data_IF_511194793034
#
_entry.id   IF_511194793034
#
_cell.length_a   1.000
_cell.length_b   1.000
_cell.length_c   1.000
_cell.angle_alpha   90.00
_cell.angle_beta   90.00
_cell.angle_gamma   90.00
#
_symmetry.space_group_name_H-M   'P 1'
#
loop_
_entity.id
_entity.type
_entity.pdbx_description
1 polymer ?
#
# COMPACT_ATOMS: atom_id res chain seq x y z
N UNK A 1 26.90 6.46 22.04
CA UNK A 1 26.33 7.70 20.56
C UNK A 1 25.11 7.51 20.36
N UNK A 2 24.21 7.64 19.95
CA UNK A 2 22.92 7.24 19.03
C UNK A 2 23.24 7.00 17.84
N UNK A 3 22.64 6.00 17.33
CA UNK A 3 22.38 5.88 15.61
C UNK A 3 21.51 6.67 15.13
N UNK A 4 21.90 7.92 14.73
CA UNK A 4 20.81 8.54 13.00
C UNK A 4 20.78 8.34 12.10
N UNK A 5 19.49 8.46 11.53
CA UNK A 5 19.31 7.41 10.07
C UNK A 5 17.67 8.41 9.46
N UNK A 6 17.93 8.58 8.48
CA UNK A 6 16.98 9.42 7.38
C UNK A 6 15.69 7.70 6.74
N UNK A 7 14.65 7.95 6.54
CA UNK A 7 14.03 6.82 5.93
C UNK A 7 13.11 7.65 4.79
N UNK A 8 12.63 7.50 3.81
CA UNK A 8 11.65 8.15 3.50
C UNK A 8 10.83 7.07 2.56
N UNK A 9 9.65 7.22 3.04
CA UNK A 9 8.62 6.77 1.75
C UNK A 9 7.54 7.34 1.38
N UNK A 10 6.77 6.62 0.28
CA UNK A 10 5.78 7.84 -0.42
C UNK A 10 4.60 7.04 -0.85
N UNK A 11 3.54 7.45 -1.00
CA UNK A 11 2.58 7.00 -1.13
C UNK A 11 1.18 7.66 -2.39
N UNK A 12 0.73 7.66 -3.31
CA UNK A 12 -0.57 7.59 -4.32
C UNK A 12 -1.67 7.62 -3.83
N UNK A 13 -2.66 8.21 -4.05
CA UNK A 13 -4.32 8.57 -4.41
C UNK A 13 -4.41 7.15 -5.16
N UNK A 14 -6.28 6.63 -5.10
CA UNK A 14 -6.61 5.89 -5.70
C UNK A 14 -6.23 6.65 -7.70
N UNK A 15 -6.74 7.82 -7.28
CA UNK A 15 -6.56 8.93 -8.68
C UNK A 15 -5.21 8.81 -9.44
N UNK A 16 -4.36 8.03 -8.87
CA UNK A 16 -2.95 8.25 -9.39
C UNK A 16 -3.12 7.52 -10.66
N UNK A 17 -2.72 7.71 -11.89
CA UNK A 17 -2.63 7.06 -13.25
C UNK A 17 -2.27 5.25 -13.13
N UNK A 18 -1.10 5.53 -12.47
CA UNK A 18 -1.07 3.88 -11.95
C UNK A 18 -1.80 2.80 -10.97
N UNK A 19 -2.44 3.47 -9.95
CA UNK A 19 -3.51 3.54 -9.58
C UNK A 19 -4.91 3.40 -10.14
N UNK A 20 -5.04 3.83 -11.30
CA UNK A 20 -6.41 3.63 -11.53
C UNK A 20 -6.10 2.45 -12.11
N UNK A 21 -4.99 1.78 -12.98
CA UNK A 21 -4.73 0.49 -13.42
C UNK A 21 -4.95 -0.32 -12.31
N UNK A 22 -4.35 -0.17 -11.39
CA UNK A 22 -4.30 -1.77 -10.53
C UNK A 22 -5.48 -1.52 -9.88
N UNK A 23 -6.33 -0.81 -10.15
CA UNK A 23 -7.72 -1.03 -9.53
C UNK A 23 -8.78 -1.18 -10.76
N UNK A 24 -8.36 -0.82 -11.76
CA UNK A 24 -9.19 -2.01 -12.87
C UNK A 24 -8.97 -3.05 -13.24
N UNK A 25 -7.41 -3.38 -12.94
CA UNK A 25 -7.55 -4.70 -12.89
C UNK A 25 -7.68 -5.67 -11.98
N UNK A 26 -7.72 -5.28 -10.56
CA UNK A 26 -8.43 -5.38 -9.74
C UNK A 26 -9.93 -5.91 -9.60
N UNK A 27 -10.55 -4.88 -10.01
CA UNK A 27 -12.43 -4.93 -10.18
C UNK A 27 -12.69 -6.22 -11.50
N UNK A 28 -11.92 -6.33 -12.39
CA UNK A 28 -12.25 -7.20 -13.48
C UNK A 28 -12.20 -8.83 -12.80
N UNK A 29 -10.80 -8.76 -11.77
CA UNK A 29 -10.63 -9.44 -11.20
C UNK A 29 -11.36 -10.44 -10.08
N UNK A 30 -11.99 -9.23 -9.03
CA UNK A 30 -13.07 -9.39 -8.20
C UNK A 30 -14.63 -9.97 -8.78
N UNK A 31 -14.76 -8.77 -10.13
CA UNK A 31 -16.31 -9.27 -11.03
C UNK A 31 -16.26 -11.08 -11.39
N UNK A 32 -15.03 -11.53 -12.36
CA UNK A 32 -14.31 -12.52 -12.63
C UNK A 32 -14.81 -13.64 -11.03
N UNK A 33 -14.13 -13.63 -9.65
CA UNK A 33 -14.66 -14.02 -8.89
C UNK A 33 -15.96 -14.36 -8.49
N UNK A 34 -16.40 -13.04 -8.21
CA UNK A 34 -17.73 -13.51 -8.16
C UNK A 34 -18.67 -14.44 -8.76
N UNK A 35 -18.45 -14.78 -9.53
CA UNK A 35 -19.14 -15.54 -10.60
C UNK A 35 -18.50 -17.44 -10.82
N UNK A 36 -17.19 -16.94 -10.54
CA UNK A 36 -16.42 -18.31 -10.42
C UNK A 36 -14.78 -18.42 -9.41
N UNK A 37 -14.57 -18.59 -8.48
CA UNK A 37 -13.92 -18.52 -7.26
C UNK A 37 -12.61 -19.82 -8.85
N UNK A 38 -12.89 -20.70 -9.26
CA UNK A 38 -11.47 -20.95 -9.99
C UNK A 38 -11.07 -20.08 -11.01
N UNK A 39 -11.56 -18.86 -11.05
CA UNK A 39 -11.13 -17.98 -12.08
C UNK A 39 -9.44 -18.18 -12.17
N UNK A 40 -9.03 -18.38 -13.49
CA UNK A 40 -7.47 -17.82 -13.75
C UNK A 40 -7.25 -16.67 -14.51
N UNK A 41 -6.80 -15.69 -13.86
CA UNK A 41 -6.65 -14.45 -13.97
C UNK A 41 -5.15 -13.85 -14.17
N UNK A 42 -4.97 -12.60 -15.16
CA UNK A 42 -4.08 -11.88 -15.17
C UNK A 42 -3.63 -11.05 -16.20
N UNK A 43 -4.62 -9.60 -15.63
CA UNK A 43 -5.20 -8.18 -16.29
C UNK A 43 -3.92 -7.74 -15.95
N UNK A 44 -3.52 -7.18 -17.55
CA UNK A 44 -2.92 -5.56 -17.11
C UNK A 44 -3.74 -4.58 -17.97
N UNK A 45 -3.65 -3.75 -16.97
CA UNK A 45 -4.34 -2.48 -17.44
C UNK A 45 -3.28 -0.90 -17.74
N UNK A 46 -3.16 -0.10 -19.07
CA UNK A 46 -2.63 0.91 -19.19
C UNK A 46 -4.06 1.93 -19.12
N UNK A 47 -3.47 3.13 -18.73
CA UNK A 47 -4.31 4.29 -19.01
C UNK A 47 -3.27 5.48 -19.56
N UNK A 48 -4.09 6.17 -20.41
CA UNK A 48 -3.63 7.71 -21.39
C UNK A 48 -4.43 8.36 -21.26
N UNK A 49 -4.07 9.71 -21.94
CA UNK A 49 -5.20 10.74 -22.43
C UNK A 49 -6.49 10.26 -23.16
N UNK A 50 -7.75 10.29 -21.84
CA UNK A 50 -9.10 9.84 -22.65
C UNK A 50 -8.87 8.30 -23.10
N UNK A 51 -8.15 7.20 -22.44
CA UNK A 51 -7.96 5.96 -22.78
C UNK A 51 -7.66 5.41 -22.17
N UNK A 52 -8.51 3.80 -22.12
CA UNK A 52 -8.19 2.70 -21.13
C UNK A 52 -7.80 1.91 -21.53
N UNK A 53 -6.84 1.28 -21.00
CA UNK A 53 -6.88 -0.56 -22.35
C UNK A 53 -6.63 -1.54 -21.47
N UNK A 54 -7.43 -2.61 -21.71
CA UNK A 54 -6.99 -3.36 -20.56
C UNK A 54 -6.52 -5.11 -21.55
N UNK A 55 -5.69 -5.64 -21.41
CA UNK A 55 -4.84 -7.07 -21.98
C UNK A 55 -4.71 -8.01 -20.85
N UNK A 56 -4.42 -9.21 -21.74
CA UNK A 56 -3.99 -10.20 -20.55
C UNK A 56 -5.14 -12.15 -20.85
N UNK A 57 -4.69 -12.47 -19.86
CA UNK A 57 -5.28 -13.99 -19.82
C UNK A 57 -6.23 -14.10 -18.60
N UNK A 58 -7.12 -14.79 -19.42
CA UNK A 58 -8.05 -15.01 -18.62
C UNK A 58 -8.86 -16.39 -18.90
N UNK A 59 -8.73 -17.31 -17.83
CA UNK A 59 -9.56 -18.45 -17.90
C UNK A 59 -11.11 -18.90 -17.00
N UNK A 60 -12.23 -18.32 -17.07
CA UNK A 60 -13.29 -18.31 -16.43
C UNK A 60 -14.73 -18.72 -17.15
N UNK A 61 -15.27 -19.16 -15.88
CA UNK A 61 -16.79 -19.35 -16.46
C UNK A 61 -18.10 -17.91 -16.24
N UNK A 62 -17.16 -16.98 -15.70
CA UNK A 62 -17.44 -15.99 -15.46
C UNK A 62 -17.67 -14.66 -16.46
N UNK A 63 -18.40 -13.63 -16.67
CA UNK A 63 -18.18 -13.05 -17.51
C UNK A 63 -17.94 -11.53 -17.12
N UNK A 64 -17.03 -10.50 -17.80
CA UNK A 64 -16.06 -9.20 -17.00
C UNK A 64 -16.77 -8.57 -18.27
N UNK A 65 -17.84 -7.52 -17.74
CA UNK A 65 -17.78 -6.25 -19.05
C UNK A 65 -16.94 -5.25 -18.49
N UNK A 66 -15.60 -5.58 -19.36
CA UNK A 66 -14.86 -4.70 -19.11
C UNK A 66 -15.14 -3.05 -19.64
N UNK A 67 -15.94 -2.48 -19.92
CA UNK A 67 -16.36 -1.14 -20.28
C UNK A 67 -17.04 -0.53 -19.45
N UNK A 68 -18.00 -1.64 -19.11
CA UNK A 68 -18.56 -1.24 -17.25
C UNK A 68 -18.19 -1.07 -16.02
N UNK A 69 -17.12 -2.04 -15.84
CA UNK A 69 -16.02 -2.01 -14.77
C UNK A 69 -15.26 -0.73 -14.89
N UNK A 70 -14.56 -0.16 -16.22
CA UNK A 70 -13.67 0.33 -16.08
C UNK A 70 -14.31 1.93 -16.14
N UNK A 71 -15.83 2.34 -16.19
CA UNK A 71 -16.23 3.41 -16.15
C UNK A 71 -17.14 3.38 -14.52
N UNK A 72 -17.35 2.26 -14.70
CA UNK A 72 -17.77 2.31 -12.85
C UNK A 72 -16.31 2.54 -11.87
N UNK A 73 -15.19 2.10 -12.40
CA UNK A 73 -13.84 2.30 -11.30
C UNK A 73 -13.58 3.93 -11.66
N UNK A 74 -13.64 4.39 -12.64
CA UNK A 74 -13.40 5.92 -12.87
C UNK A 74 -14.06 6.85 -12.15
N UNK A 75 -15.69 6.03 -11.69
CA UNK A 75 -16.40 6.87 -11.48
C UNK A 75 -16.65 6.85 -9.69
N UNK A 76 -15.98 5.88 -8.98
CA UNK A 76 -15.68 5.43 -8.02
C UNK A 76 -14.41 6.20 -7.26
N UNK A 77 -13.19 6.32 -8.46
CA UNK A 77 -12.22 7.11 -8.18
C UNK A 77 -12.43 8.98 -7.85
N UNK A 78 -13.30 9.30 -8.67
CA UNK A 78 -13.82 10.43 -8.89
C UNK A 78 -13.28 11.38 -10.19
N UNK A 79 -13.12 10.31 -11.52
CA UNK A 79 -13.42 10.69 -12.63
C UNK A 79 -14.36 10.99 -13.23
N UNK A 80 -15.06 11.73 -12.84
CA UNK A 80 -16.52 12.57 -13.47
C UNK A 80 -16.80 13.90 -13.76
N UNK A 81 -15.45 14.47 -13.71
CA UNK A 81 -15.31 15.91 -14.33
C UNK A 81 -14.23 16.02 -15.37
N UNK A 82 -14.80 16.40 -16.34
CA UNK A 82 -13.77 16.40 -17.51
C UNK A 82 -12.48 17.55 -17.62
N UNK A 83 -12.57 18.44 -16.89
CA UNK A 83 -11.33 19.10 -16.18
C UNK A 83 -10.35 18.32 -15.70
N UNK A 84 -10.50 17.49 -14.92
CA UNK A 84 -9.49 16.68 -14.27
C UNK A 84 -8.81 15.37 -14.89
N UNK A 85 -8.75 15.26 -16.79
CA UNK A 85 -7.97 14.95 -17.79
C UNK A 85 -8.64 14.04 -17.88
N UNK A 86 -9.72 12.60 -17.59
CA UNK A 86 -10.48 11.86 -18.07
C UNK A 86 -11.74 11.76 -17.25
N UNK A 87 -12.51 11.23 -17.89
CA UNK A 87 -13.97 11.51 -17.28
C UNK A 87 -14.47 9.98 -17.36
N UNK A 88 -15.52 9.44 -16.86
CA UNK A 88 -15.94 8.45 -16.77
C UNK A 88 -17.08 7.89 -18.18
N UNK A 89 -17.92 8.70 -18.08
CA UNK A 89 -19.25 8.73 -19.42
C UNK A 89 -18.07 8.82 -20.77
N UNK A 90 -17.07 9.37 -21.18
CA UNK A 90 -16.17 9.55 -22.40
C UNK A 90 -15.10 9.02 -22.32
N UNK A 91 -15.03 8.51 -21.61
CA UNK A 91 -13.34 7.60 -21.66
C UNK A 91 -13.60 6.41 -22.72
N UNK A 92 -12.61 6.55 -23.46
CA UNK A 92 -11.94 5.31 -24.88
C UNK A 92 -11.83 4.13 -23.75
N UNK A 93 -12.27 2.91 -23.95
CA UNK A 93 -11.98 1.83 -23.83
C UNK A 93 -12.24 0.42 -24.42
N UNK A 94 -10.44 0.13 -24.31
CA UNK A 94 -10.22 -1.18 -25.12
C UNK A 94 -9.92 -2.34 -24.59
N UNK A 95 -10.28 -3.20 -25.11
CA UNK A 95 -10.32 -4.70 -24.29
C UNK A 95 -9.52 -5.69 -25.24
N UNK A 96 -8.40 -6.46 -24.75
CA UNK A 96 -7.88 -7.39 -25.48
C UNK A 96 -7.40 -8.62 -24.68
N UNK A 97 -8.56 -9.79 -24.58
CA UNK A 97 -7.87 -10.26 -23.62
C UNK A 97 -8.23 -11.58 -24.23
N UNK A 98 -7.55 -12.37 -24.20
CA UNK A 98 -7.77 -13.98 -24.49
C UNK A 98 -7.25 -14.61 -23.02
N UNK A 99 -7.44 -16.39 -24.04
CA UNK A 99 -7.48 -17.47 -23.10
C UNK A 99 -5.77 -17.63 -22.42
N UNK A 100 -5.89 -18.41 -21.79
CA UNK A 100 -4.62 -18.51 -21.01
C UNK A 100 -3.60 -19.81 -21.99
N UNK A 101 -2.56 -19.68 -21.68
CA UNK A 101 -1.71 -20.55 -22.55
C UNK A 101 -1.70 -22.12 -21.91
N UNK A 102 -2.43 -22.88 -22.62
CA UNK A 102 -2.70 -24.46 -22.22
C UNK A 102 -1.16 -25.09 -21.64
N UNK A 103 -0.04 -24.75 -21.97
CA UNK A 103 1.38 -25.40 -21.55
C UNK A 103 1.67 -24.65 -20.58
N UNK A 104 1.58 -23.83 -20.04
CA UNK A 104 1.15 -22.92 -18.31
C UNK A 104 0.01 -23.81 -17.76
N UNK A 105 -0.59 -23.68 -18.20
CA UNK A 105 -1.96 -24.65 -17.52
C UNK A 105 -1.57 -26.16 -16.87
N UNK A 106 -0.34 -26.83 -17.80
CA UNK A 106 -0.08 -28.15 -17.39
C UNK A 106 0.61 -27.87 -16.25
N UNK A 107 1.38 -27.20 -16.10
CA UNK A 107 2.43 -27.68 -14.93
C UNK A 107 1.70 -26.92 -14.00
N UNK A 108 0.27 -26.18 -13.56
CA UNK A 108 -0.50 -25.31 -12.28
C UNK A 108 -1.31 -26.17 -12.05
N UNK A 109 -2.14 -26.66 -12.66
CA UNK A 109 -3.10 -27.56 -12.61
C UNK A 109 -3.10 -28.91 -11.45
N UNK A 110 -4.11 -28.73 -10.50
CA UNK A 110 -3.78 -30.14 -10.02
C UNK A 110 -4.53 -31.03 -10.69
N UNK A 111 -3.04 -32.74 -10.13
CA UNK A 111 -3.90 -33.81 -11.00
C UNK A 111 -3.98 -34.91 -9.96
N UNK A 112 -4.64 -36.04 -10.11
CA UNK A 112 -4.42 -36.68 -9.22
C UNK A 112 -3.13 -37.84 -8.90
N UNK A 113 -1.97 -37.10 -9.59
CA UNK A 113 -0.49 -37.40 -8.84
C UNK A 113 0.52 -35.95 -9.34
N UNK A 114 -0.30 -34.79 -8.89
CA UNK A 114 0.37 -33.63 -8.81
C UNK A 114 -0.34 -32.38 -8.28
N UNK A 115 0.03 -32.27 -6.80
CA UNK A 115 -0.58 -30.70 -6.04
C UNK A 115 -0.47 -29.39 -7.26
N UNK A 116 -1.12 -28.73 -6.61
CA UNK A 116 -1.03 -27.45 -7.48
C UNK A 116 0.54 -26.55 -7.31
N UNK A 117 1.21 -26.65 -8.77
CA UNK A 117 2.56 -26.04 -8.40
C UNK A 117 2.38 -24.24 -8.66
N UNK A 118 3.19 -23.49 -8.08
CA UNK A 118 3.35 -22.23 -8.65
C UNK A 118 2.72 -21.63 -9.76
N UNK A 119 2.62 -20.47 -10.05
CA UNK A 119 1.76 -20.13 -11.78
C UNK A 119 3.30 -19.81 -12.46
N UNK A 120 4.12 -19.55 -11.31
CA UNK A 120 5.44 -18.74 -12.27
C UNK A 120 6.59 -19.20 -11.27
N UNK A 121 8.31 -18.75 -11.90
CA UNK A 121 9.27 -18.57 -11.08
C UNK A 121 9.09 -17.54 -10.43
N UNK A 122 9.36 -17.33 -9.01
CA UNK A 122 9.63 -16.10 -8.36
C UNK A 122 10.02 -15.91 -6.77
N UNK A 123 10.66 -14.75 -6.60
CA UNK A 123 10.54 -14.26 -5.22
C UNK A 123 9.99 -13.62 -4.15
N UNK A 124 9.31 -13.80 -3.14
CA UNK A 124 8.58 -12.78 -2.60
C UNK A 124 8.89 -12.70 -1.44
N UNK A 125 8.62 -11.37 -0.75
CA UNK A 125 9.54 -11.43 0.76
C UNK A 125 7.73 -10.70 1.70
N UNK A 126 7.96 -10.72 2.44
CA UNK A 126 7.25 -10.58 3.96
C UNK A 126 8.14 -9.48 4.81
N UNK A 127 7.23 -8.35 5.55
CA UNK A 127 7.93 -7.86 6.64
C UNK A 127 7.02 -7.61 7.25
N UNK A 128 7.38 -6.88 8.83
CA UNK A 128 6.41 -6.67 9.53
C UNK A 128 7.89 -6.48 11.21
N UNK A 129 7.35 -5.18 11.38
CA UNK A 129 8.15 -4.38 12.84
C UNK A 129 7.33 -3.87 13.53
N UNK A 130 7.25 -3.71 14.59
CA UNK A 130 6.61 -3.08 15.60
C UNK A 130 6.55 -1.61 15.74
N UNK A 131 6.69 -0.95 14.96
CA UNK A 131 6.94 0.31 14.79
C UNK A 131 5.84 0.98 14.77
N UNK A 132 4.71 0.21 14.24
CA UNK A 132 3.55 1.16 14.63
C UNK A 132 2.02 -0.29 14.85
N UNK A 133 1.19 0.18 15.42
CA UNK A 133 -0.14 -0.93 15.86
C UNK A 133 -0.27 -2.12 14.98
N UNK A 134 -0.14 -1.64 13.65
CA UNK A 134 -0.09 -2.39 12.07
C UNK A 134 0.50 -3.34 11.85
N UNK A 135 1.88 -3.39 12.87
CA UNK A 135 2.90 -4.19 12.65
C UNK A 135 3.54 -3.54 11.03
N UNK A 136 4.10 -2.35 10.78
CA UNK A 136 4.54 -2.14 9.68
C UNK A 136 5.30 -0.88 9.55
N UNK A 137 6.09 -0.57 8.56
CA UNK A 137 7.01 0.56 8.93
C UNK A 137 6.59 1.90 8.66
N UNK A 138 6.71 2.90 9.60
CA UNK A 138 6.23 3.97 10.27
C UNK A 138 6.06 4.80 9.06
N UNK A 139 7.12 5.06 7.75
CA UNK A 139 6.90 6.38 7.16
C UNK A 139 6.08 6.09 6.28
N UNK A 140 5.90 4.41 5.55
CA UNK A 140 4.95 4.15 4.47
C UNK A 140 3.51 4.13 5.32
N UNK A 141 3.57 3.67 6.66
CA UNK A 141 1.88 4.00 7.18
C UNK A 141 1.58 5.49 7.08
N UNK A 142 2.69 6.23 7.54
CA UNK A 142 1.81 7.71 7.54
C UNK A 142 1.87 7.99 5.93
N UNK A 143 2.69 7.72 4.68
CA UNK A 143 2.27 8.43 3.55
C UNK A 143 1.12 8.06 3.12
N UNK A 144 0.49 6.37 3.12
CA UNK A 144 -0.73 5.96 3.24
C UNK A 144 -2.08 6.81 3.81
N UNK A 145 -1.70 7.30 4.90
CA UNK A 145 -2.44 7.51 5.77
C UNK A 145 -3.06 9.17 5.39
N UNK A 146 -2.15 9.62 4.73
CA UNK A 146 -1.77 10.92 4.44
C UNK A 146 -2.65 10.96 2.83
N UNK A 147 -2.46 10.25 1.70
CA UNK A 147 -3.21 9.39 0.43
C UNK A 147 -4.70 9.31 0.35
N UNK A 148 -5.01 8.35 1.67
CA UNK A 148 -6.24 7.82 1.93
C UNK A 148 -6.64 9.21 2.62
N UNK A 149 -6.21 10.01 3.72
CA UNK A 149 -7.12 11.56 3.67
C UNK A 149 -7.41 12.59 2.81
N UNK A 150 -6.34 12.31 2.06
CA UNK A 150 -6.90 13.49 0.54
C UNK A 150 -7.86 13.08 -0.10
N UNK A 151 -7.97 11.49 -0.08
CA UNK A 151 -9.01 11.13 -1.00
C UNK A 151 -10.26 11.25 -0.23
N UNK A 152 -10.61 11.10 1.17
CA UNK A 152 -11.40 11.03 2.31
C UNK A 152 -12.16 12.80 2.02
N UNK A 153 -11.46 13.61 2.20
CA UNK A 153 -11.34 15.02 2.11
C UNK A 153 -12.03 15.71 0.73
N UNK A 154 -11.43 15.45 -0.47
CA UNK A 154 -11.73 15.09 -1.84
C UNK A 154 -13.40 14.80 -1.73
N UNK A 155 -13.10 13.08 -1.45
CA UNK A 155 -15.30 12.77 -1.91
C UNK A 155 -15.69 13.09 -0.83
N UNK A 156 -15.48 14.06 0.12
CA UNK A 156 -16.91 14.49 1.64
C UNK A 156 -16.75 15.99 1.00
N UNK A 157 -16.22 16.76 0.15
CA UNK A 157 -16.35 18.04 -0.47
C UNK A 157 -15.93 18.60 0.68
N UNK A 158 -15.11 18.44 1.43
CA UNK A 158 -14.60 19.37 2.98
C UNK A 158 -13.01 20.30 2.07
N UNK A 159 -12.33 20.05 1.19
CA UNK A 159 -12.21 20.86 0.75
C UNK A 159 -12.51 21.06 -0.81
N UNK A 160 -13.45 21.88 -1.31
CA UNK A 160 -13.77 22.14 -2.52
C UNK A 160 -12.23 22.16 -3.49
N UNK A 161 -12.78 21.57 -4.98
CA UNK A 161 -11.89 22.10 -6.33
C UNK A 161 -10.39 20.79 -6.08
N UNK A 162 -10.69 19.84 -4.93
CA UNK A 162 -9.30 19.25 -5.22
C UNK A 162 -9.74 18.24 -6.22
N UNK A 163 -8.73 17.17 -7.13
CA UNK A 163 -9.16 16.60 -7.83
C UNK A 163 -8.52 15.41 -7.60
N UNK A 164 -9.06 13.85 -8.37
CA UNK A 164 -8.43 12.59 -7.99
C UNK A 164 -6.85 12.13 -7.61
N UNK A 165 -5.97 12.91 -8.32
CA UNK A 165 -4.77 12.25 -8.36
C UNK A 165 -3.87 13.27 -7.33
N UNK A 166 -3.16 12.56 -6.76
CA UNK A 166 -2.34 13.16 -5.67
C UNK A 166 -1.29 12.21 -4.94
N UNK A 167 -0.30 12.54 -4.23
CA UNK A 167 0.87 12.09 -3.99
C UNK A 167 1.39 12.50 -2.40
N UNK A 168 1.58 11.63 -1.67
CA UNK A 168 2.59 11.85 -0.63
C UNK A 168 3.77 11.43 -0.14
N UNK A 169 4.83 12.12 0.12
CA UNK A 169 6.12 11.41 0.90
C UNK A 169 6.58 12.02 1.93
N UNK A 170 7.01 10.95 3.15
CA UNK A 170 7.45 11.25 4.34
C UNK A 170 8.83 11.11 5.07
N UNK A 171 9.35 11.93 5.31
CA UNK A 171 10.98 11.82 5.65
C UNK A 171 10.68 11.85 6.74
N UNK A 172 11.46 10.75 7.54
CA UNK A 172 11.49 10.52 9.16
C UNK A 172 13.18 9.98 10.19
N UNK A 173 13.31 10.98 10.73
CA UNK A 173 14.52 10.69 11.50
C UNK A 173 14.34 9.36 12.77
N UNK A 174 15.47 8.32 12.62
CA UNK A 174 15.56 7.04 13.31
C UNK A 174 16.69 8.04 14.37
N UNK A 175 16.47 7.06 15.30
CA UNK A 175 17.66 7.29 16.95
C UNK A 175 17.31 5.53 16.97
N UNK A 176 18.38 4.93 16.89
CA UNK A 176 18.69 3.16 17.24
C UNK A 176 17.47 2.94 16.61
N UNK A 177 17.13 2.43 15.30
CA UNK A 177 16.47 1.93 14.99
C UNK A 177 14.69 2.29 14.93
N UNK A 178 14.73 3.06 15.74
CA UNK A 178 13.19 3.51 16.28
C UNK A 178 12.78 5.01 15.56
N UNK A 179 11.69 5.19 14.70
CA UNK A 179 11.09 6.25 14.40
C UNK A 179 11.56 7.42 15.36
N UNK A 180 11.82 8.33 15.20
CA UNK A 180 12.00 10.06 15.78
C UNK A 180 10.48 11.05 16.01
N UNK A 181 10.87 11.32 14.65
CA UNK A 181 10.31 12.38 14.29
C UNK A 181 9.95 12.56 12.68
N UNK A 182 8.73 13.08 12.12
CA UNK A 182 8.85 13.84 10.70
C UNK A 182 9.87 14.89 10.21
N UNK A 183 10.54 14.47 9.61
CA UNK A 183 11.52 15.69 9.29
C UNK A 183 10.89 16.37 8.23
N UNK A 184 10.40 15.78 6.82
CA UNK A 184 9.86 16.61 5.65
C UNK A 184 8.34 15.75 5.75
N UNK A 185 7.53 16.69 5.03
CA UNK A 185 5.96 16.36 4.42
C UNK A 185 6.29 16.84 3.01
N UNK A 186 6.01 15.76 1.92
CA UNK A 186 5.87 16.66 0.79
C UNK A 186 3.96 16.54 0.48
N UNK A 187 3.22 16.78 -0.30
CA UNK A 187 2.16 16.88 -0.80
C UNK A 187 2.05 17.25 -1.97
N UNK A 188 1.65 16.56 -2.75
CA UNK A 188 1.15 16.87 -3.81
C UNK A 188 -0.50 16.75 -4.53
N UNK A 189 -1.07 17.68 -4.71
CA UNK A 189 -2.62 17.94 -4.92
C UNK A 189 -3.25 18.58 -5.94
N UNK A 190 -3.75 17.64 -6.72
CA UNK A 190 -4.71 17.86 -7.92
C UNK A 190 -5.56 19.00 -7.47
N UNK A 191 -5.84 20.14 -8.59
CA UNK A 191 -6.58 21.01 -8.10
C UNK A 191 -7.07 22.04 -9.56
N UNK A 192 -8.46 22.51 -9.20
CA UNK A 192 -8.91 23.11 -10.36
C UNK A 192 -8.18 24.50 -10.09
N UNK A 193 -8.53 25.41 -11.09
CA UNK A 193 -8.15 26.82 -11.03
C UNK A 193 -9.03 27.77 -9.73
N UNK A 194 -10.23 27.45 -9.47
CA UNK A 194 -10.83 28.34 -8.71
C UNK A 194 -10.78 28.51 -7.40
N UNK A 195 -9.31 27.14 -6.92
CA UNK A 195 -8.85 27.57 -5.61
C UNK A 195 -7.25 28.21 -5.64
N UNK A 196 -6.78 29.17 -5.09
CA UNK A 196 -5.48 29.64 -5.05
C UNK A 196 -4.65 28.60 -4.06
N UNK A 197 -3.21 28.99 -4.79
CA UNK A 197 -2.35 28.13 -4.03
C UNK A 197 -2.06 28.37 -2.62
N UNK A 198 -1.93 29.47 -2.16
CA UNK A 198 -2.25 29.77 -0.50
C UNK A 198 -3.29 29.13 0.02
N UNK A 199 -4.64 29.12 -0.18
CA UNK A 199 -5.82 28.37 0.33
C UNK A 199 -5.68 27.25 0.25
N UNK A 200 -5.29 26.51 -0.67
CA UNK A 200 -4.82 25.42 -1.05
C UNK A 200 -3.60 24.62 -0.09
N UNK A 201 -2.61 25.41 0.30
CA UNK A 201 -1.56 25.14 1.40
C UNK A 201 -2.49 25.00 2.30
N UNK A 202 -3.15 26.08 2.91
CA UNK A 202 -3.66 26.27 4.25
C UNK A 202 -4.42 24.92 4.39
N UNK A 203 -5.04 24.74 3.59
CA UNK A 203 -6.62 23.64 3.41
C UNK A 203 -5.67 21.98 3.40
N UNK A 204 -5.09 21.71 2.80
CA UNK A 204 -3.69 20.48 3.16
C UNK A 204 -3.46 20.57 4.18
N UNK A 205 -2.74 21.19 4.85
CA UNK A 205 -1.99 21.52 5.76
C UNK A 205 -3.18 21.20 7.17
N UNK A 206 -4.22 22.11 7.32
CA UNK A 206 -4.92 21.94 8.23
C UNK A 206 -5.68 20.79 8.30
N UNK A 207 -6.49 20.36 7.39
CA UNK A 207 -7.23 19.02 6.88
C UNK A 207 -6.88 17.96 6.57
N UNK A 208 -5.09 17.71 5.95
CA UNK A 208 -4.99 16.37 5.63
C UNK A 208 -3.71 16.10 6.39
N UNK A 209 -2.40 17.52 6.46
CA UNK A 209 -1.32 17.01 7.38
C UNK A 209 -1.74 16.68 8.81
N UNK A 210 -2.17 17.86 9.28
CA UNK A 210 -2.47 17.78 10.97
C UNK A 210 -2.71 17.00 11.79
N UNK A 211 -4.08 16.53 10.60
CA UNK A 211 -4.68 14.74 11.08
C UNK A 211 -4.32 13.90 11.47
N UNK A 212 -3.13 13.83 10.31
CA UNK A 212 -2.43 12.24 9.82
C UNK A 212 -0.87 12.30 10.97
N UNK A 213 -0.67 13.52 10.72
CA UNK A 213 1.15 13.47 11.16
C UNK A 213 1.15 14.24 12.67
N UNK A 214 0.45 14.92 12.77
CA UNK A 214 -0.35 16.19 13.82
C UNK A 214 0.81 15.85 15.03
N UNK A 215 0.98 14.79 15.74
CA UNK A 215 2.39 14.64 17.21
C UNK A 215 3.37 13.99 16.63
N UNK A 216 3.66 14.40 15.73
CA UNK A 216 4.90 13.72 14.65
C UNK A 216 5.64 15.07 14.06
N UNK A 217 5.01 16.20 13.88
CA UNK A 217 5.68 17.36 13.80
C UNK A 217 6.84 18.08 14.87
N UNK A 218 7.29 18.21 14.64
CA UNK A 218 8.48 18.95 15.20
C UNK A 218 8.46 20.68 14.60
N UNK A 219 9.12 21.83 15.48
CA UNK A 219 8.85 22.87 14.97
C UNK A 219 9.62 22.68 13.44
N UNK A 220 10.47 22.45 13.29
CA UNK A 220 11.23 22.63 12.38
C UNK A 220 11.38 21.52 10.81
N UNK A 221 9.98 20.83 11.56
CA UNK A 221 9.25 19.86 10.16
C UNK A 221 9.52 20.86 8.78
N UNK A 222 9.93 19.96 7.82
CA UNK A 222 9.35 21.01 6.52
C UNK A 222 8.41 20.64 6.09
N UNK A 223 7.11 21.36 5.34
CA UNK A 223 6.37 21.31 4.84
C UNK A 223 6.09 22.04 3.10
N UNK A 224 6.24 20.91 2.19
CA UNK A 224 6.21 21.11 0.95
C UNK A 224 4.64 20.73 0.18
N UNK A 225 4.42 21.80 -0.16
CA UNK A 225 2.39 21.67 -0.47
C UNK A 225 2.50 22.17 -1.72
N UNK A 226 2.42 21.45 -2.71
CA UNK A 226 2.16 21.92 -4.40
C UNK A 226 4.05 22.69 -4.82
N UNK A 227 5.23 22.45 -4.47
CA UNK A 227 6.02 23.26 -4.41
C UNK A 227 6.48 23.48 -6.16
N UNK A 228 5.92 22.65 -6.65
CA UNK A 228 6.04 23.10 -8.34
C UNK A 228 5.05 24.01 -8.54
N UNK A 229 4.28 24.64 -7.85
CA UNK A 229 3.01 25.33 -8.49
C UNK A 229 2.14 24.36 -8.74
N UNK A 230 1.18 25.31 -9.27
CA UNK A 230 -0.45 24.67 -9.58
C UNK A 230 -0.01 23.29 -10.43
N UNK A 231 -1.14 22.37 -10.11
CA UNK A 231 -1.24 21.31 -10.43
C UNK A 231 -2.43 21.15 -11.03
N UNK A 232 -2.91 21.70 -12.21
CA UNK A 232 -4.35 21.00 -12.54
C UNK A 232 -4.77 20.28 -13.21
N UNK A 233 -3.48 20.12 -14.62
CA UNK A 233 -3.58 18.52 -15.19
C UNK A 233 -2.89 17.34 -14.32
N UNK A 234 -3.83 16.67 -14.34
CA UNK A 234 -3.56 15.27 -13.56
C UNK A 234 -4.11 13.95 -14.14
N UNK A 235 -3.64 12.72 -13.32
CA UNK A 235 -4.73 11.72 -13.59
C UNK A 235 -3.53 11.11 -15.09
N UNK A 236 -4.54 10.37 -16.30
CA UNK A 236 -4.55 9.98 -17.19
C UNK A 236 -3.75 11.33 -18.15
N UNK A 237 -4.50 12.43 -18.25
CA UNK A 237 -3.65 13.65 -19.22
C UNK A 237 -2.52 13.66 -18.84
N UNK A 238 -2.10 13.84 -17.55
CA UNK A 238 -0.71 14.23 -17.00
C UNK A 238 0.35 13.29 -17.70
N UNK A 239 -0.11 11.79 -16.82
CA UNK A 239 0.97 10.75 -16.75
C UNK A 239 0.36 10.02 -17.85
N UNK A 240 1.05 8.60 -18.47
CA UNK A 240 0.28 7.45 -18.45
C UNK A 240 0.43 6.38 -17.47
N UNK A 241 -0.17 5.74 -17.14
CA UNK A 241 -0.56 4.63 -15.79
C UNK A 241 -0.27 3.63 -16.25
N UNK A 242 -0.47 2.49 -15.82
CA UNK A 242 0.50 1.30 -15.66
C UNK A 242 0.21 -0.01 -14.75
N UNK A 243 -0.51 -0.71 -14.64
CA UNK A 243 -0.81 -2.01 -13.60
C UNK A 243 0.53 -2.61 -12.83
N UNK A 244 1.06 -2.20 -12.18
CA UNK A 244 2.02 -3.05 -10.98
C UNK A 244 2.92 -1.77 -11.07
N UNK A 245 3.09 -0.84 -11.33
CA UNK A 245 3.85 -0.05 -11.54
C UNK A 245 4.49 0.74 -9.75
N UNK A 246 3.87 0.67 -9.18
CA UNK A 246 3.82 0.98 -7.68
C UNK A 246 4.04 -0.04 -6.64
N UNK A 247 4.70 -0.96 -6.70
CA UNK A 247 4.95 -2.56 -5.91
C UNK A 247 5.54 -2.04 -4.74
N UNK A 248 6.24 -0.59 -4.71
CA UNK A 248 7.09 -0.47 -3.53
C UNK A 248 5.90 0.33 -2.55
N UNK A 249 4.80 1.39 -3.51
CA UNK A 249 4.26 1.41 -2.34
C UNK A 249 3.15 0.37 -1.88
N UNK A 250 2.65 -0.19 -3.13
CA UNK A 250 1.80 -1.01 -2.11
C UNK A 250 2.41 -2.49 -0.89
N UNK A 251 3.85 -2.35 -1.14
CA UNK A 251 4.32 -2.87 0.06
C UNK A 251 4.99 -2.31 1.20
N UNK A 252 6.31 -2.09 1.11
CA UNK A 252 6.76 -1.07 2.57
C UNK A 252 7.73 -0.37 2.84
N UNK A 253 7.33 0.80 1.55
CA UNK A 253 7.91 1.91 0.91
C UNK A 253 9.42 1.60 1.24
N UNK A 254 10.17 0.92 0.87
CA UNK A 254 11.74 0.93 1.03
C UNK A 254 12.10 0.42 1.95
N UNK A 255 11.34 0.31 3.33
CA UNK A 255 11.62 -0.91 4.26
C UNK A 255 11.74 -2.16 3.96
N UNK A 256 12.57 -2.90 3.88
CA UNK A 256 12.43 -4.11 4.01
C UNK A 256 12.63 -5.01 1.79
N UNK A 257 13.32 -6.08 1.55
CA UNK A 257 12.71 -5.80 0.27
C UNK A 257 12.13 -6.13 -0.54
N UNK A 258 12.10 -6.18 -1.88
CA UNK A 258 10.61 -6.79 -2.82
C UNK A 258 11.17 -7.71 -3.93
N UNK A 259 10.46 -8.76 -4.29
CA UNK A 259 10.47 -9.70 -5.48
C UNK A 259 10.48 -9.20 -6.36
N UNK A 260 10.03 -8.27 -7.12
CA UNK A 260 9.53 -7.72 -8.25
C UNK A 260 8.35 -7.79 -8.79
N UNK A 261 7.54 -9.20 -8.46
CA UNK A 261 6.26 -9.30 -9.13
C UNK A 261 4.93 -8.29 -8.47
N UNK A 262 4.66 -7.81 -9.50
CA UNK A 262 3.09 -6.84 -9.02
C UNK A 262 1.75 -7.79 -8.51
N UNK A 263 0.79 -7.55 -7.82
CA UNK A 263 -0.07 -7.79 -7.35
C UNK A 263 -1.22 -7.75 -8.01
N UNK A 264 -1.72 -6.48 -8.55
CA UNK A 264 -3.11 -6.12 -9.09
C UNK A 264 -3.05 -6.72 -10.94
N UNK A 265 -4.55 -7.14 -10.72
CA UNK A 265 -4.98 -8.27 -11.54
C UNK A 265 -4.70 -9.68 -11.81
N UNK A 266 -4.02 -10.12 -11.05
CA UNK A 266 -3.64 -11.46 -10.55
C UNK A 266 -4.54 -12.22 -9.51
N UNK A 267 -4.94 -13.50 -10.19
CA UNK A 267 -5.44 -14.70 -9.52
C UNK A 267 -4.29 -15.02 -8.20
N UNK A 268 -4.47 -15.99 -7.30
CA UNK A 268 -4.25 -16.18 -6.03
C UNK A 268 -3.09 -17.16 -6.60
N UNK A 269 -3.63 -18.12 -7.56
CA UNK A 269 -1.91 -18.85 -8.08
C UNK A 269 -0.76 -18.68 -8.51
N UNK A 270 -1.04 -16.99 -9.01
CA UNK A 270 0.00 -16.58 -9.09
C UNK A 270 0.39 -16.19 -7.61
N UNK A 271 2.19 -16.85 -7.78
CA UNK A 271 2.44 -16.84 -6.19
C UNK A 271 3.30 -14.98 -6.25
N UNK A 272 3.37 -14.43 -7.02
CA UNK A 272 4.22 -12.51 -7.09
C UNK A 272 2.94 -12.61 -5.79
N UNK A 273 1.49 -12.58 -5.63
CA UNK A 273 0.55 -12.29 -4.61
C UNK A 273 0.51 -12.84 -3.68
N UNK A 274 -0.22 -14.05 -3.98
CA UNK A 274 -0.61 -15.16 -2.58
C UNK A 274 0.94 -15.88 -1.98
N UNK A 275 2.40 -15.59 -2.23
CA UNK A 275 3.76 -15.84 -1.83
C UNK A 275 3.70 -14.59 -1.00
N UNK A 276 3.93 -13.21 -1.78
CA UNK A 276 4.17 -11.76 -0.65
C UNK A 276 2.74 -11.67 0.26
N UNK A 277 1.67 -12.28 0.14
CA UNK A 277 0.42 -12.20 1.10
C UNK A 277 1.24 -12.99 2.65
N UNK A 278 1.27 -14.32 1.84
CA UNK A 278 1.72 -15.55 3.05
C UNK A 278 3.04 -14.90 3.49
N UNK A 279 4.01 -14.53 3.41
CA UNK A 279 5.06 -13.89 3.82
C UNK A 279 4.88 -12.62 4.32
N UNK A 280 4.19 -11.75 4.39
CA UNK A 280 3.61 -10.76 5.41
C UNK A 280 3.26 -11.82 6.61
N UNK A 281 2.11 -12.43 6.26
CA UNK A 281 1.61 -12.73 7.20
C UNK A 281 2.12 -13.95 8.19
N UNK A 282 3.35 -14.42 7.65
CA UNK A 282 4.39 -14.99 8.59
C UNK A 282 5.02 -14.22 9.72
N UNK A 283 5.68 -13.61 8.50
CA UNK A 283 6.77 -12.11 9.22
C UNK A 283 5.87 -11.50 10.54
N UNK A 284 4.27 -11.01 9.99
CA UNK A 284 2.97 -10.14 11.13
C UNK A 284 3.20 -11.18 12.24
N UNK A 285 3.07 -12.25 12.29
CA UNK A 285 2.77 -13.52 13.24
C UNK A 285 3.85 -13.73 13.95
N UNK A 286 5.19 -13.82 13.40
CA UNK A 286 6.07 -13.62 14.34
C UNK A 286 6.50 -12.42 15.13
N UNK A 287 6.39 -11.51 14.47
CA UNK A 287 6.65 -9.92 15.53
C UNK A 287 5.45 -9.89 16.71
N UNK A 288 4.03 -10.32 16.29
CA UNK A 288 3.06 -10.30 16.91
C UNK A 288 3.21 -11.44 18.04
N UNK A 289 3.82 -12.54 17.89
CA UNK A 289 4.14 -13.45 19.06
C UNK A 289 5.53 -12.75 19.76
N UNK A 290 6.21 -11.99 19.64
CA UNK A 290 7.08 -11.49 20.08
C UNK A 290 8.45 -11.92 20.20
N UNK A 291 8.36 -12.81 19.01
CA UNK A 291 9.83 -14.07 18.30
C UNK A 291 10.94 -12.76 17.83
N UNK A 292 10.26 -11.56 17.42
CA UNK A 292 11.19 -10.87 16.99
C UNK A 292 10.75 -9.05 17.14
N UNK A 293 11.82 -8.38 17.15
CA UNK A 293 11.26 -6.57 17.36
C UNK A 293 10.91 -6.40 15.51
N UNK A 294 11.44 -7.00 14.73
CA UNK A 294 11.30 -7.22 13.05
C UNK A 294 11.86 -7.78 12.42
N UNK A 295 10.69 -8.29 11.70
CA UNK A 295 11.21 -9.78 10.86
C UNK A 295 11.21 -9.56 9.32
N UNK A 296 12.21 -9.94 8.39
CA UNK A 296 11.45 -10.30 7.06
C UNK A 296 11.88 -11.75 6.67
N UNK A 297 10.88 -11.93 5.89
CA UNK A 297 10.57 -13.46 5.23
C UNK A 297 10.73 -13.70 4.14
N UNK A 298 11.77 -14.36 3.14
CA UNK A 298 11.95 -14.80 1.17
C UNK A 298 11.20 -15.76 1.37
N UNK A 299 10.17 -15.81 0.31
CA UNK A 299 9.84 -17.12 -0.24
C UNK A 299 10.16 -17.67 -1.64
N UNK A 300 10.65 -18.50 -1.95
CA UNK A 300 10.60 -18.86 -3.60
C UNK A 300 10.25 -19.66 -3.66
N UNK A 301 9.96 -19.57 -5.62
CA UNK A 301 9.16 -20.86 -6.04
C UNK A 301 9.80 -20.79 -7.36
N UNK A 302 9.75 -22.24 -8.03
CA UNK A 302 9.64 -22.68 -9.37
C UNK A 302 8.99 -23.00 -10.18
N UNK A 303 8.48 -22.63 -10.98
CA UNK A 303 7.59 -23.23 -11.97
C UNK A 303 6.85 -24.34 -11.68
N UNK A 304 5.20 -24.63 -11.58
CA UNK A 304 5.00 -26.07 -11.67
C UNK A 304 5.45 -26.65 -10.31
N UNK A 305 6.37 -26.07 -9.26
CA UNK A 305 7.01 -26.94 -8.13
C UNK A 305 5.75 -25.97 -7.01
N UNK A 306 5.17 -27.42 -6.24
CA UNK A 306 4.28 -26.81 -5.45
C UNK A 306 5.16 -26.57 -4.03
N UNK A 307 6.15 -27.12 -3.61
CA UNK A 307 6.93 -26.92 -2.28
C UNK A 307 8.27 -25.44 -2.40
N UNK A 308 8.22 -24.72 -1.95
CA UNK A 308 8.69 -23.43 -1.98
C UNK A 308 10.47 -24.04 -2.04
N UNK A 309 10.91 -23.15 -3.11
CA UNK A 309 12.68 -23.82 -3.05
C UNK A 309 13.46 -23.18 -2.61
N UNK A 310 12.88 -21.98 -1.30
CA UNK A 310 13.99 -21.35 -0.40
C UNK A 310 12.87 -21.00 0.96
N UNK A 311 13.01 -20.73 1.82
CA UNK A 311 12.22 -20.42 3.28
C UNK A 311 13.49 -19.41 3.99
N UNK A 312 13.54 -18.38 3.53
CA UNK A 312 14.09 -17.83 4.68
C UNK A 312 13.81 -16.71 5.67
N UNK A 313 14.62 -16.82 6.86
CA UNK A 313 14.14 -15.47 7.86
C UNK A 313 15.17 -14.73 8.26
N UNK A 314 15.19 -13.47 8.04
CA UNK A 314 15.57 -12.56 8.84
C UNK A 314 14.63 -11.46 9.70
N UNK A 315 15.62 -11.56 11.09
CA UNK A 315 14.91 -10.99 12.38
C UNK A 315 16.26 -9.61 12.62
N UNK A 316 16.82 -9.42 11.90
CA UNK A 316 18.18 -7.85 11.93
C UNK A 316 18.29 -8.40 13.58
N UNK A 317 18.39 -9.55 13.80
CA UNK A 317 18.99 -9.73 15.66
C UNK A 317 18.50 -9.18 16.50
N UNK A 318 17.51 -8.91 16.24
CA UNK A 318 16.22 -8.74 17.14
C UNK A 318 15.44 -10.22 17.44
N UNK A 319 15.77 -10.53 17.03
CA UNK A 319 15.14 -12.26 17.70
C UNK A 319 15.32 -12.57 19.14
N UNK A 320 14.40 -13.56 20.18
CA UNK A 320 14.72 -13.58 21.49
C UNK A 320 14.84 -14.95 21.14
N UNK A 321 14.50 -15.50 19.89
CA UNK A 321 14.93 -17.04 20.02
C UNK A 321 15.91 -17.60 18.62
N UNK A 322 16.52 -18.01 18.92
CA UNK A 322 17.58 -18.79 17.37
C UNK A 322 16.39 -18.79 16.25
N UNK A 323 17.17 -17.56 14.87
CA UNK A 323 16.52 -17.93 13.64
C UNK A 323 16.13 -19.49 13.16
N UNK A 324 17.08 -19.90 13.47
CA UNK A 324 16.82 -21.61 12.94
C UNK A 324 15.60 -22.12 13.22
N UNK A 325 16.02 -22.05 15.00
CA UNK A 325 14.33 -22.21 15.56
C UNK A 325 12.76 -21.49 15.12
N UNK A 326 12.95 -20.43 14.58
CA UNK A 326 11.72 -19.66 13.78
C UNK A 326 11.49 -19.75 12.97
N UNK A 327 12.47 -20.67 12.02
CA UNK A 327 12.38 -21.06 10.39
C UNK A 327 11.80 -22.64 10.79
N UNK A 328 12.18 -23.52 12.07
CA UNK A 328 11.38 -24.44 12.22
C UNK A 328 9.84 -24.42 12.39
N UNK A 329 9.78 -23.44 13.25
CA UNK A 329 8.29 -22.89 13.46
C UNK A 329 7.45 -22.68 12.64
N UNK A 330 8.11 -21.65 11.62
CA UNK A 330 7.50 -21.65 10.64
C UNK A 330 7.08 -22.32 9.62
N UNK A 331 7.92 -23.80 9.48
CA UNK A 331 7.38 -24.72 8.65
C UNK A 331 6.34 -25.81 9.36
N UNK A 332 6.22 -25.78 10.64
CA UNK A 332 5.27 -26.25 11.03
C UNK A 332 3.57 -25.61 11.32
N UNK A 333 4.13 -24.49 11.52
CA UNK A 333 2.40 -23.90 11.41
C UNK A 333 1.71 -23.09 10.24
N UNK A 334 2.68 -22.97 9.15
CA UNK A 334 2.22 -22.36 8.10
C UNK A 334 2.54 -23.23 6.87
N UNK A 335 1.58 -23.31 5.81
CA UNK A 335 1.08 -24.09 4.91
C UNK A 335 1.92 -23.24 3.64
N UNK A 336 3.16 -23.06 2.92
CA UNK A 336 3.72 -22.41 2.20
C UNK A 336 3.49 -23.64 0.58
N UNK A 337 2.78 -23.76 0.24
CA UNK A 337 2.51 -24.45 -1.06
C UNK A 337 1.65 -23.54 -1.59
N UNK A 338 1.70 -23.08 -2.55
CA UNK A 338 0.35 -22.39 -3.54
C UNK A 338 -1.00 -22.97 -3.13
N UNK A 339 -1.38 -23.79 -2.76
CA UNK A 339 -2.97 -24.74 -3.16
C UNK A 339 -2.68 -24.15 -0.83
N UNK A 340 -1.76 -24.85 0.04
CA UNK A 340 -1.94 -24.17 1.31
C UNK A 340 -2.06 -22.95 1.02
N UNK A 341 -1.82 -22.29 0.90
CA UNK A 341 -1.86 -20.53 1.39
C UNK A 341 -3.31 -20.21 0.57
N UNK A 342 -3.50 -20.68 -0.29
CA UNK A 342 -5.24 -20.41 -0.79
C UNK A 342 -6.06 -20.88 -0.07
N UNK A 343 -5.82 -22.18 0.58
CA UNK A 343 -7.15 -22.17 1.62
C UNK A 343 -6.50 -21.89 2.91
N UNK A 344 -5.31 -21.38 3.34
CA UNK A 344 -5.10 -21.07 4.70
C UNK A 344 -5.12 -19.56 4.56
N UNK A 345 -5.63 -18.70 3.78
CA UNK A 345 -6.19 -17.48 3.56
C UNK A 345 -6.93 -17.07 2.93
N UNK A 346 -7.72 -18.28 2.61
CA UNK A 346 -9.09 -17.77 2.22
C UNK A 346 -9.20 -17.18 1.30
N UNK A 347 -8.20 -17.36 -0.62
CA UNK A 347 -7.97 -16.00 -1.25
C UNK A 347 -9.01 -16.13 -2.54
N UNK A 348 -9.33 -17.18 -3.00
CA UNK A 348 -10.82 -17.62 -3.56
C UNK A 348 -11.96 -16.55 -3.58
N UNK A 349 -11.82 -15.36 -3.50
CA UNK A 349 -13.17 -14.42 -2.96
C UNK A 349 -12.95 -13.02 -3.67
N UNK A 350 -14.00 -12.32 -3.73
CA UNK A 350 -14.05 -11.16 -4.86
C UNK A 350 -13.08 -9.69 -3.63
N UNK A 351 -12.34 -9.76 -3.43
CA UNK A 351 -11.47 -9.23 -2.50
C UNK A 351 -10.46 -8.15 -2.67
N UNK A 352 -10.14 -8.10 -3.95
CA UNK A 352 -8.93 -7.72 -4.14
C UNK A 352 -9.12 -6.02 -4.35
N UNK A 353 -9.81 -5.29 -5.24
CA UNK A 353 -9.70 -4.17 -5.56
C UNK A 353 -9.66 -2.92 -4.51
N UNK A 354 -9.98 -3.41 -2.88
CA UNK A 354 -9.94 -2.42 -2.04
C UNK A 354 -8.29 -2.86 -1.85
N UNK A 355 -7.26 -3.50 -2.12
CA UNK A 355 -6.04 -3.32 -1.78
C UNK A 355 -4.94 -2.64 -3.01
N UNK A 356 -6.21 -2.48 -4.20
CA UNK A 356 -5.54 -1.89 -5.45
C UNK A 356 -5.07 -0.44 -4.95
N UNK A 357 -5.25 0.42 -3.91
CA UNK A 357 -5.01 1.68 -3.10
C UNK A 357 -4.64 1.58 -1.83
N UNK A 358 -4.00 2.38 -1.09
CA UNK A 358 -3.66 2.74 0.31
C UNK A 358 -2.19 1.43 0.99
N UNK A 359 -1.85 0.85 -0.07
CA UNK A 359 -0.82 -0.31 0.31
C UNK A 359 -1.85 -2.06 0.78
N UNK A 360 -1.26 -3.39 0.22
CA UNK A 360 -1.60 -4.30 0.85
C UNK A 360 -1.80 -4.73 2.18
N UNK A 361 -0.64 -4.44 2.88
CA UNK A 361 -0.36 -4.65 4.18
C UNK A 361 -0.71 -3.57 4.70
N UNK A 362 -1.18 -3.79 6.34
CA UNK A 362 -1.33 -3.57 7.68
C UNK A 362 -2.10 -2.44 7.59
N UNK A 363 -3.41 -2.87 7.21
CA UNK A 363 -4.67 -2.39 7.37
C UNK A 363 -5.85 -3.52 8.13
N UNK A 364 -6.24 -3.09 8.54
CA UNK A 364 -7.54 -3.65 9.43
C UNK A 364 -8.79 -3.90 8.54
N UNK A 365 -8.77 -4.85 7.67
CA UNK A 365 -10.16 -5.36 6.99
C UNK A 365 -10.24 -6.53 7.21
N UNK A 366 -11.46 -6.85 7.24
CA UNK A 366 -11.59 -8.25 7.75
C UNK A 366 -11.27 -9.68 6.47
N UNK A 367 -11.06 -8.90 5.32
CA UNK A 367 -11.18 -9.87 4.20
C UNK A 367 -9.52 -9.95 3.63
N UNK A 368 -8.89 -8.77 4.77
CA UNK A 368 -7.12 -9.46 4.10
C UNK A 368 -6.46 -10.38 5.24
N UNK A 369 -6.65 -11.64 5.51
CA UNK A 369 -7.03 -12.55 5.79
C UNK A 369 -5.27 -12.70 6.12
N UNK A 370 -4.14 -12.48 5.77
CA UNK A 370 -2.96 -11.88 5.80
C UNK A 370 -2.26 -11.21 6.55
N UNK A 371 -3.70 -10.17 6.86
CA UNK A 371 -3.12 -9.19 8.21
C UNK A 371 -3.21 -9.97 9.69
N UNK A 372 -3.96 -11.13 9.77
CA UNK A 372 -4.64 -11.83 11.15
C UNK A 372 -3.13 -12.06 11.96
N UNK A 373 -2.94 -12.03 13.18
CA UNK A 373 -2.07 -12.69 14.04
C UNK A 373 -2.44 -13.97 14.86
N UNK A 374 -3.36 -14.51 14.40
CA UNK A 374 -3.84 -15.76 14.62
C UNK A 374 -3.12 -16.99 15.12
N UNK A 375 -1.73 -16.80 14.36
CA UNK A 375 -1.12 -17.89 14.82
C UNK A 375 0.17 -17.68 15.80
N UNK A 376 0.22 -16.38 16.49
CA UNK A 376 0.86 -15.47 17.38
C UNK A 376 1.02 -16.75 18.49
N UNK A 377 -0.02 -16.98 18.95
CA UNK A 377 0.06 -17.31 20.18
C UNK A 377 0.53 -18.89 20.12
N UNK A 378 0.43 -19.59 19.63
CA UNK A 378 0.68 -21.03 18.81
C UNK A 378 2.30 -20.84 18.77
N UNK A 379 2.57 -19.94 17.61
CA UNK A 379 4.18 -19.84 17.71
C UNK A 379 4.64 -19.05 19.27
N UNK A 380 4.50 -18.67 19.87
CA UNK A 380 4.99 -18.29 21.74
C UNK A 380 4.41 -19.29 22.29
N UNK A 381 4.18 -20.76 22.30
CA UNK A 381 3.80 -21.91 22.69
C UNK A 381 4.76 -22.41 22.55
N UNK A 382 5.01 -22.70 21.29
CA UNK A 382 6.05 -23.99 20.79
C UNK A 382 7.54 -23.41 20.60
N UNK A 383 7.29 -22.08 20.70
CA UNK A 383 8.93 -21.05 20.96
C UNK A 383 9.71 -21.44 22.54
N UNK A 384 8.69 -22.36 23.16
CA UNK A 384 8.97 -22.58 24.69
C UNK A 384 8.90 -21.53 25.58
N UNK A 385 8.46 -20.55 25.40
CA UNK A 385 7.94 -19.38 26.23
C UNK A 385 6.23 -20.40 26.75
N UNK A 386 6.72 -20.82 27.88
CA UNK A 386 5.53 -21.89 28.78
C UNK A 386 5.45 -20.65 29.49
N UNK A 387 4.28 -20.17 29.48
CA UNK A 387 3.19 -19.41 30.68
C UNK A 387 4.48 -19.04 32.07
N UNK A 388 4.73 -17.86 31.88
CA UNK A 388 5.94 -17.48 33.29
C UNK A 388 4.38 -16.93 34.02
N UNK A 389 3.77 -17.64 34.99
CA UNK A 389 2.99 -16.91 36.24
C UNK A 389 3.65 -16.20 36.51
N UNK A 390 3.66 -14.87 36.49
CA UNK A 390 3.49 -14.04 37.58
C UNK A 390 2.56 -12.59 37.17
N UNK A 391 2.07 -12.35 38.07
CA UNK A 391 0.98 -10.80 37.80
C UNK A 391 -0.92 -11.28 37.23
N UNK A 392 -1.13 -12.30 37.13
CA UNK A 392 -2.83 -12.05 37.51
C UNK A 392 -2.69 -12.88 39.03
N UNK A 393 -3.16 -12.11 39.88
CA UNK A 393 -3.67 -12.10 41.26
C UNK A 393 -3.98 -10.66 42.29
N UNK A 394 -5.27 -10.56 42.31
CA UNK A 394 -5.98 -9.09 42.43
C UNK A 394 -5.88 -7.75 41.66
N UNK A 395 -7.04 -7.43 41.71
CA UNK A 395 -8.28 -7.41 42.05
C UNK A 395 -9.44 -7.30 41.43
N UNK A 396 -10.38 -8.55 41.82
CA UNK A 396 -11.69 -7.80 41.65
C UNK A 396 -12.27 -7.85 42.95
N UNK A 397 -12.63 -6.36 43.05
CA UNK A 397 -13.71 -6.12 44.46
C UNK A 397 -14.04 -4.70 44.44
N UNK A 398 -15.34 -4.29 43.95
CA UNK A 398 -15.07 -2.74 44.09
C UNK A 398 -16.25 -1.78 43.22
N UNK A 399 -17.65 -2.53 42.81
CA UNK A 399 -18.33 -1.40 41.96
C UNK A 399 -18.84 -0.40 43.26
N UNK A 400 -18.41 0.82 42.87
CA UNK A 400 -19.84 1.81 43.43
C UNK A 400 -19.56 3.21 42.59
N UNK A 401 -20.78 3.20 42.59
CA UNK A 401 -21.15 4.26 41.79
C UNK A 401 -20.79 5.56 42.62
N UNK A 402 -20.32 6.84 41.99
CA UNK A 402 -20.57 8.54 42.27
C UNK A 402 -20.93 8.79 41.51
N UNK A 403 -22.08 9.52 41.07
CA UNK A 403 -22.52 10.97 40.24
C UNK A 403 -21.47 12.32 40.90
N UNK A 404 -21.38 13.56 39.41
CA UNK A 404 -21.42 14.48 39.81
C UNK A 404 -19.66 14.96 39.83
N UNK A 405 -19.26 16.43 38.57
CA UNK A 405 -20.13 17.17 38.03
C UNK A 405 -19.40 17.66 37.36
N UNK A 406 -19.86 18.47 36.82
CA UNK A 406 -19.20 19.27 35.63
C UNK A 406 -18.21 20.50 36.05
N UNK A 407 -17.06 20.62 35.59
CA UNK A 407 -16.27 21.97 35.40
C UNK A 407 -15.75 22.34 34.05
N UNK A 408 -16.15 23.44 33.42
CA UNK A 408 -15.76 24.28 32.33
C UNK A 408 -13.75 24.38 32.54
N UNK A 409 -13.13 25.09 31.52
CA UNK A 409 -11.94 25.65 31.45
C UNK A 409 -10.54 24.42 31.22
N UNK A 410 -10.10 24.51 30.38
CA UNK A 410 -9.39 26.36 29.47
C UNK A 410 -8.76 25.96 28.03
N UNK A 411 -9.21 26.25 27.05
CA UNK A 411 -8.35 26.20 26.07
C UNK A 411 -6.80 26.86 25.93
N UNK A 412 -5.86 25.92 25.46
CA UNK A 412 -5.19 26.05 25.17
C UNK A 412 -4.19 26.06 23.87
N UNK A 413 -4.18 27.51 23.44
CA UNK A 413 -4.05 28.45 21.81
C UNK A 413 -3.03 27.28 21.46
N UNK A 414 -3.13 26.70 20.07
CA UNK A 414 -2.08 26.56 19.52
C UNK A 414 -1.21 28.20 18.41
N UNK A 415 0.09 28.02 19.02
CA UNK A 415 0.73 28.90 18.54
C UNK A 415 1.11 28.71 16.92
N UNK A 416 0.95 29.60 16.39
CA UNK A 416 0.93 29.69 14.41
C UNK A 416 2.45 29.45 14.22
N UNK A 417 2.38 28.25 13.50
CA UNK A 417 3.71 27.63 12.68
C UNK A 417 4.18 29.05 11.86
N UNK A 418 5.87 29.53 11.65
CA UNK A 418 6.30 30.23 11.11
C UNK A 418 6.31 30.18 9.69
N UNK A 419 5.71 31.37 8.94
CA UNK A 419 5.97 31.44 7.78
C UNK A 419 6.80 30.90 6.57
N UNK A 420 6.24 30.67 5.46
CA UNK A 420 7.00 30.40 4.25
C UNK A 420 8.44 31.95 3.85
N UNK A 421 9.59 30.88 4.00
CA UNK A 421 11.05 31.22 3.44
C UNK A 421 10.89 31.46 1.90
N UNK A 422 10.36 32.50 1.41
CA UNK A 422 10.96 33.00 -0.01
C UNK A 422 12.20 33.78 0.15
N UNK A 423 13.44 32.94 -0.53
CA UNK A 423 14.32 33.76 -1.23
C UNK A 423 15.25 32.57 -1.70
N UNK A 424 16.52 32.56 -2.52
CA UNK A 424 16.43 33.42 -3.89
C UNK A 424 16.79 32.52 -5.29
N UNK A 425 16.61 33.18 -6.08
CA UNK A 425 17.04 32.87 -7.38
C UNK A 425 17.48 34.52 -8.43
N UNK A 426 18.14 35.12 -7.95
CA UNK A 426 18.51 35.80 -8.94
C UNK A 426 20.21 35.89 -9.28
N UNK A 427 20.63 35.63 -10.51
CA UNK A 427 21.80 36.16 -11.31
C UNK A 427 22.06 34.90 -12.42
N UNK A 428 21.80 35.61 -13.68
CA UNK A 428 22.62 35.22 -15.16
C UNK A 428 22.23 35.65 -16.13
N UNK A 429 21.66 36.76 -16.73
CA UNK A 429 21.72 37.32 -18.04
C UNK A 429 22.60 37.88 -18.19
N UNK A 430 23.45 37.21 -19.42
CA UNK A 430 24.13 38.42 -20.27
C UNK A 430 24.90 37.53 -20.98
N UNK A 431 24.42 37.38 -22.27
CA UNK A 431 24.90 37.42 -23.62
C UNK A 431 24.21 37.17 -24.84
N UNK A 432 23.81 38.34 -25.06
CA UNK A 432 23.00 38.34 -26.84
C UNK A 432 24.78 38.56 -27.79
N UNK A 433 24.29 36.77 -28.51
CA UNK A 433 24.84 37.66 -29.91
C UNK A 433 23.86 37.40 -30.97
N UNK A 434 24.08 38.84 -32.03
CA UNK A 434 23.41 39.36 -32.94
C UNK A 434 23.69 38.30 -34.04
N UNK A 435 23.26 38.46 -35.27
CA UNK A 435 24.26 37.65 -35.85
C UNK A 435 24.43 38.54 -37.29
N UNK A 436 25.86 38.52 -37.62
CA UNK A 436 26.33 39.24 -38.47
C UNK A 436 25.88 38.58 -40.19
N UNK A 437 25.74 39.87 -41.17
CA UNK A 437 25.05 39.49 -42.58
C UNK A 437 26.22 39.78 -43.73
N UNK A 438 26.02 39.18 -44.39
CA UNK A 438 27.43 39.69 -45.63
C UNK A 438 28.49 39.13 -46.00
N UNK A 439 28.37 38.33 -47.12
CA UNK A 439 28.99 38.59 -48.08
C UNK A 439 28.86 36.94 -48.79
#
# INVERSE_FOLDING_TARGET
>A
MVKIEHYTSESVTEGHPDKICDQVSDAILDELYSQDPQSRVAIETMTTTGLVICAGEVTSNGFADVQQIVRKTLKEIGYTDPRFGIDCEDAGVLASIHGQSSDIARGVNERADHEQGAGDQGMMYGFACNETPELMPFPIVMAHKLTARMAEVRKRGIIPHVGPDGKSQVSVEYHDGKPHHITAVVIAQQHTKEISEDELKEEVLEKVIKPVCGEWLAEDTAIHINATGAFVVGGPEGDTGVTGRKIIVDTYGGIGRHGGGCFSGKDPSKVDRSGAYAARYVAKNIVAAGLAERCEVQLSYAIGVAEPTSVNIDTFGTNTIPEERISDLVRTHFKLTPKGIIDSLNLRRPIYRKTAAYGHFGRDDPDFTWEKTDKADALRRDAGQGLGDSAAGSAAEGRRESKREETETDAKAAKPYAKYTKETATAARTAKTEPEDEA
#
